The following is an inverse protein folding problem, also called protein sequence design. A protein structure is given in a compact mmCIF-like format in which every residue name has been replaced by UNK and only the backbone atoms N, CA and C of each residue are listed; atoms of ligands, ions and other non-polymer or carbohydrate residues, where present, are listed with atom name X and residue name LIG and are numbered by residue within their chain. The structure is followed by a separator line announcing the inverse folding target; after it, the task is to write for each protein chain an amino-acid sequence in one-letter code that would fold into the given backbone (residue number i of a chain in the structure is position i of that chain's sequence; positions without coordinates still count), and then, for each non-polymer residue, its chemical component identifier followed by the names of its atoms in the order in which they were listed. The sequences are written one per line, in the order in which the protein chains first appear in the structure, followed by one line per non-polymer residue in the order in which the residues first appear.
data_IF_772499635578
#
_entry.id   IF_772499635578
#
_cell.length_a   1.000
_cell.length_b   1.000
_cell.length_c   1.000
_cell.angle_alpha   90.00
_cell.angle_beta   90.00
_cell.angle_gamma   90.00
#
_symmetry.space_group_name_H-M   'P 1'
#
loop_
_entity.id
_entity.type
_entity.pdbx_description
1 polymer ?
#
# COMPACT_ATOMS: atom_id res chain seq x y z
N UNK A 1 2.05 2.05 -4.31
CA UNK A 1 1.29 3.63 -3.65
C UNK A 1 -0.08 3.28 -3.74
N UNK A 2 -1.22 2.34 -4.19
CA UNK A 2 -2.14 2.03 -2.90
C UNK A 2 -2.13 0.30 -3.27
N UNK A 3 -2.68 -0.16 -1.84
CA UNK A 3 -3.01 -1.62 -1.60
C UNK A 3 -4.55 -1.60 -1.59
N UNK A 4 -5.44 -2.53 -2.44
CA UNK A 4 -6.82 -2.60 -2.57
C UNK A 4 -7.09 -3.81 -2.16
N UNK A 5 -7.90 -4.01 -0.88
CA UNK A 5 -7.90 -5.93 -0.25
C UNK A 5 -9.76 -5.92 -0.16
N UNK A 6 -10.07 -7.06 -0.81
CA UNK A 6 -11.45 -7.79 0.08
C UNK A 6 -11.70 -8.75 -0.02
N UNK A 7 -12.78 -9.51 0.40
CA UNK A 7 -12.72 -11.03 1.03
C UNK A 7 -13.08 -11.88 -0.73
N UNK A 8 -11.73 -11.38 -1.28
CA UNK A 8 -11.74 -12.16 -2.73
C UNK A 8 -10.07 -12.61 -2.51
N UNK A 9 -9.82 -13.92 -2.11
CA UNK A 9 -8.92 -13.99 -1.87
C UNK A 9 -7.90 -14.28 -2.87
N UNK A 10 -6.83 -13.97 -3.16
CA UNK A 10 -5.67 -14.79 -3.40
C UNK A 10 -5.33 -16.00 -3.08
N UNK A 11 -5.39 -16.95 -4.08
CA UNK A 11 -5.16 -18.51 -3.88
C UNK A 11 -3.38 -18.57 -3.65
N UNK A 12 -3.24 -18.94 -1.99
CA UNK A 12 -1.56 -19.37 -2.05
C UNK A 12 -1.42 -20.51 -2.99
N UNK A 13 0.43 -20.90 -2.92
CA UNK A 13 0.61 -22.39 -3.21
C UNK A 13 0.38 -23.31 -1.89
N UNK A 14 -0.37 -24.10 -2.27
CA UNK A 14 -0.44 -24.93 -1.14
C UNK A 14 -0.66 -26.56 -1.10
N UNK A 15 0.08 -27.40 -0.21
CA UNK A 15 0.13 -28.56 -0.58
C UNK A 15 -1.21 -29.46 0.40
N UNK A 16 -1.95 -30.31 -0.45
CA UNK A 16 -2.82 -30.98 0.50
C UNK A 16 -2.60 -32.66 0.35
N UNK A 17 -3.64 -33.42 1.18
CA UNK A 17 -3.53 -34.61 0.95
C UNK A 17 -4.32 -35.37 -0.83
N UNK A 18 -3.92 -36.39 -1.02
CA UNK A 18 -4.92 -37.05 -1.81
C UNK A 18 -6.69 -37.16 -1.57
N UNK A 19 -7.12 -36.21 -1.70
CA UNK A 19 -8.94 -36.46 -1.97
C UNK A 19 -9.35 -35.47 -0.30
N UNK A 20 -8.03 -34.76 0.01
CA UNK A 20 -8.73 -33.72 0.98
C UNK A 20 -8.56 -31.96 0.23
N UNK A 21 -9.62 -31.50 0.40
CA UNK A 21 -9.80 -30.39 -0.47
C UNK A 21 -9.57 -29.04 0.29
N UNK A 22 -8.66 -28.17 0.40
CA UNK A 22 -8.10 -27.16 1.24
C UNK A 22 -9.34 -25.81 0.72
N UNK A 23 -10.05 -25.32 1.02
CA UNK A 23 -11.29 -24.28 0.67
C UNK A 23 -11.03 -23.00 1.12
N UNK A 24 -10.76 -21.86 0.41
CA UNK A 24 -10.92 -20.76 1.07
C UNK A 24 -12.01 -19.92 1.23
N UNK A 25 -12.78 -19.46 1.93
CA UNK A 25 -14.19 -18.50 1.78
C UNK A 25 -13.91 -17.05 0.67
N UNK A 26 -14.69 -17.22 -0.06
CA UNK A 26 -14.39 -16.00 -1.06
C UNK A 26 -16.15 -14.92 -0.96
N UNK A 27 -16.29 -14.40 -0.80
CA UNK A 27 -17.48 -13.33 -0.79
C UNK A 27 -17.45 -11.93 -1.23
N UNK A 28 -18.18 -11.44 -2.05
CA UNK A 28 -18.54 -9.93 -2.49
C UNK A 28 -18.47 -9.26 -1.31
N UNK A 29 -17.31 -8.37 -0.89
CA UNK A 29 -17.35 -7.40 0.15
C UNK A 29 -16.80 -5.38 -0.22
N UNK A 30 -17.12 -4.83 0.95
CA UNK A 30 -16.46 -2.84 0.46
C UNK A 30 -14.63 -3.59 0.18
N UNK A 31 -14.71 -2.56 -0.12
CA UNK A 31 -12.77 -2.58 -0.70
C UNK A 31 -12.09 -1.82 0.72
N UNK A 32 -11.15 -2.53 1.08
CA UNK A 32 -10.51 -1.53 2.03
C UNK A 32 -9.02 -1.14 0.87
N UNK A 33 -8.79 0.08 0.83
CA UNK A 33 -7.78 0.45 0.05
C UNK A 33 -6.55 1.00 1.38
N UNK A 34 -5.53 0.51 0.93
CA UNK A 34 -4.47 1.54 1.97
C UNK A 34 -3.74 2.63 0.94
N UNK A 35 -3.52 3.79 1.04
CA UNK A 35 -2.33 4.68 0.92
C UNK A 35 -1.08 4.52 1.53
N UNK A 36 -0.02 4.44 0.83
CA UNK A 36 1.40 3.81 1.74
C UNK A 36 2.43 5.10 1.04
N UNK A 37 3.60 5.22 1.97
CA UNK A 37 5.16 5.82 1.08
C UNK A 37 6.14 5.32 2.37
N UNK A 38 6.70 4.25 1.66
CA UNK A 38 8.18 3.56 2.16
C UNK A 38 9.13 3.57 1.84
N UNK A 39 10.06 3.52 2.94
CA UNK A 39 11.43 3.49 2.67
C UNK A 39 12.36 2.40 2.50
N UNK A 40 13.46 2.42 1.74
CA UNK A 40 14.31 0.96 1.52
C UNK A 40 14.68 0.44 3.34
N UNK A 41 15.18 1.17 4.02
CA UNK A 41 14.82 1.33 5.77
C UNK A 41 13.96 0.09 6.43
N UNK A 42 12.55 0.05 5.15
CA UNK A 42 11.61 -0.50 6.24
C UNK A 42 10.45 0.27 6.98
N UNK A 43 10.31 1.48 6.72
CA UNK A 43 10.16 2.33 7.53
C UNK A 43 8.63 3.18 6.63
N UNK A 44 7.55 2.59 7.19
CA UNK A 44 6.43 2.81 6.21
C UNK A 44 5.21 4.11 7.24
N UNK A 45 5.20 4.85 6.61
CA UNK A 45 3.63 5.68 6.50
C UNK A 45 2.33 5.23 5.70
N UNK A 46 1.57 4.79 6.23
CA UNK A 46 0.35 4.01 5.50
C UNK A 46 -1.19 4.84 6.37
N UNK A 47 -2.28 5.05 5.26
CA UNK A 47 -3.39 5.48 5.64
C UNK A 47 -4.38 4.44 5.01
N UNK A 48 -5.33 4.03 5.79
CA UNK A 48 -6.08 3.06 5.43
C UNK A 48 -8.12 3.62 5.24
N UNK A 49 -8.78 3.33 3.73
CA UNK A 49 -9.91 3.83 3.99
C UNK A 49 -10.71 3.13 3.40
N UNK A 50 -11.87 2.67 3.31
CA UNK A 50 -12.98 2.00 2.75
C UNK A 50 -13.50 3.06 1.79
N UNK A 51 -13.15 4.01 0.93
CA UNK A 51 -13.94 4.57 0.21
C UNK A 51 -12.52 4.66 -1.05
N UNK A 52 -13.18 4.96 -2.08
CA UNK A 52 -12.15 5.26 -3.34
C UNK A 52 -11.47 6.34 -3.22
N UNK A 53 -9.73 5.94 -3.13
CA UNK A 53 -8.85 7.24 -3.23
C UNK A 53 -8.90 7.83 -4.26
N UNK A 54 -9.36 8.99 -4.56
CA UNK A 54 -9.23 10.24 -5.67
C UNK A 54 -7.79 11.17 -5.10
N UNK A 55 -7.43 11.87 -6.23
CA UNK A 55 -6.98 13.01 -6.24
C UNK A 55 -6.41 13.87 -5.07
N UNK A 56 -7.77 13.95 -4.19
CA UNK A 56 -7.72 14.86 -3.47
C UNK A 56 -7.43 14.28 -2.01
N UNK A 57 -7.59 13.18 -1.84
CA UNK A 57 -7.32 12.23 -0.86
C UNK A 57 -5.30 11.89 -0.88
N UNK A 58 -4.97 11.47 -1.85
CA UNK A 58 -4.08 11.65 -1.80
C UNK A 58 -3.25 13.08 -1.56
N UNK A 59 -3.44 13.82 -2.25
CA UNK A 59 -3.17 15.33 -1.58
C UNK A 59 -2.95 15.59 -0.29
N UNK A 60 -3.93 15.65 0.48
CA UNK A 60 -4.46 15.72 1.60
C UNK A 60 -3.43 14.73 2.35
N UNK A 61 -2.77 13.01 2.49
CA UNK A 61 -1.92 12.66 2.36
C UNK A 61 -0.81 12.90 2.78
N UNK A 62 -0.41 13.84 1.50
CA UNK A 62 0.48 14.11 1.20
C UNK A 62 1.05 15.67 2.36
N UNK A 63 0.23 16.52 2.19
CA UNK A 63 0.22 17.82 2.74
C UNK A 63 0.43 17.30 4.11
N UNK A 64 0.11 16.09 5.14
CA UNK A 64 0.06 15.83 6.06
C UNK A 64 1.22 15.00 6.14
N UNK A 65 1.52 14.27 5.31
CA UNK A 65 3.26 13.46 5.19
C UNK A 65 4.42 14.75 5.06
N UNK A 66 3.93 16.05 4.69
CA UNK A 66 4.96 16.72 4.27
C UNK A 66 5.65 17.50 5.75
N UNK A 67 3.72 17.06 6.91
CA UNK A 67 4.20 18.22 7.96
C UNK A 67 5.74 17.53 8.79
N UNK A 68 5.66 16.28 8.48
CA UNK A 68 6.71 15.61 9.39
C UNK A 68 8.02 15.37 9.15
N UNK A 69 8.07 16.24 7.54
CA UNK A 69 10.06 16.01 7.17
C UNK A 69 10.79 16.71 8.04
N UNK A 70 11.65 16.34 8.44
CA UNK A 70 12.97 17.04 9.40
C UNK A 70 14.27 17.11 7.91
N UNK A 71 13.60 16.64 6.88
CA UNK A 71 14.99 16.79 5.90
C UNK A 71 14.01 16.58 4.19
N UNK A 72 15.63 17.38 3.46
CA UNK A 72 14.75 16.92 2.16
C UNK A 72 14.51 15.57 1.57
N UNK A 73 13.31 15.36 1.14
CA UNK A 73 12.79 13.82 0.72
C UNK A 73 12.16 14.12 -0.39
N UNK A 74 12.77 13.22 -1.29
CA UNK A 74 11.98 13.09 -2.46
C UNK A 74 11.20 11.70 -2.43
N UNK A 75 10.20 11.76 -2.67
CA UNK A 75 9.07 10.53 -2.72
C UNK A 75 8.89 10.16 -4.51
N UNK A 76 8.98 9.39 -4.87
CA UNK A 76 9.32 8.67 -5.75
C UNK A 76 7.72 7.94 -6.19
N UNK A 77 7.20 8.08 -7.21
CA UNK A 77 5.52 7.54 -7.46
C UNK A 77 5.43 7.55 -8.67
N UNK A 78 5.17 6.21 -8.68
CA UNK A 78 4.85 5.58 -10.00
C UNK A 78 3.49 6.62 -11.37
N UNK A 79 2.86 6.24 -12.22
CA UNK A 79 2.72 7.35 -13.42
C UNK A 79 1.26 6.99 -13.21
N UNK A 80 0.53 6.48 -12.21
CA UNK A 80 -1.21 6.36 -12.42
C UNK A 80 -1.96 7.74 -12.58
N UNK A 81 -2.78 7.56 -12.97
CA UNK A 81 -3.52 8.46 -13.68
C UNK A 81 -4.39 9.50 -12.50
N UNK A 82 -4.66 9.02 -11.07
CA UNK A 82 -5.01 9.40 -9.66
C UNK A 82 -3.85 10.31 -9.24
N UNK A 83 -2.23 10.48 -9.75
CA UNK A 83 -1.44 11.11 -9.56
C UNK A 83 -1.03 12.09 -10.83
N UNK A 84 -1.52 12.37 -11.73
CA UNK A 84 -1.60 13.36 -12.71
C UNK A 84 -2.62 14.31 -12.89
N UNK A 85 -3.23 14.76 -11.54
CA UNK A 85 -3.70 15.92 -11.56
C UNK A 85 -3.18 17.30 -11.73
N UNK A 86 -3.61 18.25 -12.25
CA UNK A 86 -3.16 19.59 -12.23
C UNK A 86 -3.57 19.93 -10.94
N UNK A 87 -4.39 19.54 -9.91
CA UNK A 87 -4.02 19.91 -8.65
C UNK A 87 -2.69 20.08 -8.05
N UNK A 88 -2.31 18.19 -8.64
CA UNK A 88 -0.89 17.79 -7.61
C UNK A 88 -0.07 19.03 -7.86
N UNK A 89 0.16 19.36 -8.94
CA UNK A 89 1.28 20.59 -9.64
C UNK A 89 1.22 21.70 -9.28
N UNK A 90 -0.20 22.01 -8.98
CA UNK A 90 -0.19 23.41 -8.17
C UNK A 90 0.43 23.61 -6.73
N UNK A 91 0.70 22.31 -6.17
CA UNK A 91 1.50 21.82 -4.52
C UNK A 91 2.63 21.56 -4.79
N UNK A 92 3.11 21.72 -5.41
CA UNK A 92 4.09 21.54 -5.93
C UNK A 92 5.39 22.27 -5.27
N UNK A 93 5.37 23.78 -5.20
CA UNK A 93 6.00 24.62 -4.82
C UNK A 93 6.14 24.86 -3.35
N UNK A 94 4.33 24.69 -2.98
CA UNK A 94 4.23 24.35 -1.45
C UNK A 94 5.22 23.31 -0.83
N UNK A 95 5.15 22.17 -1.80
CA UNK A 95 5.71 20.55 -0.79
C UNK A 95 7.16 20.96 -1.40
N UNK A 96 8.05 21.51 -2.34
CA UNK A 96 9.08 21.78 -2.41
C UNK A 96 9.68 23.02 -0.96
N UNK A 97 8.90 23.88 -0.71
CA UNK A 97 9.31 24.48 0.72
C UNK A 97 9.33 23.66 1.73
N UNK A 98 8.25 23.01 2.05
CA UNK A 98 8.22 22.37 2.95
C UNK A 98 9.28 20.64 3.18
N UNK A 99 10.21 21.04 2.04
CA UNK A 99 11.18 20.19 2.06
C UNK A 99 10.75 18.54 1.10
N UNK A 100 9.91 18.49 0.24
CA UNK A 100 9.39 17.48 -0.44
C UNK A 100 9.05 17.92 -1.99
N UNK A 101 10.27 16.63 -2.25
CA UNK A 101 10.64 16.87 -4.08
C UNK A 101 9.77 15.08 -4.35
N UNK A 102 8.76 15.76 -5.54
CA UNK A 102 8.14 14.45 -5.99
C UNK A 102 8.94 14.29 -7.63
N UNK A 103 9.03 12.92 -7.45
CA UNK A 103 9.94 12.23 -8.96
C UNK A 103 9.35 11.34 -9.23
N UNK A 104 8.56 11.47 -10.40
CA UNK A 104 7.42 10.77 -11.17
C UNK A 104 8.34 9.46 -12.17
N UNK A 105 8.19 8.17 -12.03
CA UNK A 105 8.84 6.89 -12.29
C UNK A 105 8.52 6.79 -13.99
N UNK A 106 9.51 6.20 -14.98
CA UNK A 106 8.83 6.05 -16.06
C UNK A 106 7.45 5.19 -16.14
N UNK A 107 6.54 5.80 -17.23
CA UNK A 107 5.38 4.58 -17.99
C UNK A 107 5.39 3.33 -17.65
N UNK A 108 4.79 2.49 -16.58
CA UNK A 108 4.68 0.96 -16.90
C UNK A 108 6.10 0.74 -16.56
N UNK A 109 6.85 1.17 -15.49
CA UNK A 109 7.82 0.46 -14.46
C UNK A 109 7.59 -0.21 -13.00
N UNK A 110 6.51 -0.40 -12.82
CA UNK A 110 6.11 -1.04 -11.36
C UNK A 110 7.27 -1.47 -11.07
N UNK A 111 8.38 -2.39 -11.28
CA UNK A 111 9.23 -2.85 -10.92
C UNK A 111 10.45 -2.42 -9.94
N UNK A 112 10.39 -0.50 -10.49
CA UNK A 112 10.56 0.24 -10.33
C UNK A 112 10.64 0.95 -8.43
N UNK A 113 9.25 0.42 -8.26
CA UNK A 113 8.56 0.83 -7.17
C UNK A 113 8.28 -0.27 -6.27
N UNK A 114 9.48 0.09 -5.10
CA UNK A 114 9.66 -0.62 -4.09
C UNK A 114 8.07 -1.04 -3.02
N UNK A 115 7.20 -0.16 -3.02
CA UNK A 115 6.19 0.19 -2.44
C UNK A 115 5.38 -1.35 -3.08
N UNK A 116 5.33 -1.95 -4.41
CA UNK A 116 4.91 -2.84 -4.97
C UNK A 116 5.38 -4.24 -4.73
N UNK A 117 6.33 -4.03 -4.11
CA UNK A 117 7.23 -5.29 -3.58
C UNK A 117 6.45 -5.66 -2.24
N UNK A 118 6.21 -4.34 -1.33
CA UNK A 118 5.86 -4.50 -0.08
C UNK A 118 4.45 -5.10 -0.06
N UNK A 119 3.32 -4.47 -1.26
CA UNK A 119 1.97 -5.03 -1.37
C UNK A 119 2.05 -6.72 -1.67
N UNK A 120 2.99 -6.65 -2.69
CA UNK A 120 3.13 -8.32 -3.19
C UNK A 120 3.10 -9.70 -1.52
N UNK A 121 4.09 -8.98 -0.86
CA UNK A 121 4.47 -9.75 0.48
C UNK A 121 2.99 -9.72 1.33
N UNK A 122 2.47 -8.57 1.70
CA UNK A 122 1.02 -8.93 2.11
C UNK A 122 0.42 -9.15 1.55
N UNK A 123 0.07 -9.69 0.33
CA UNK A 123 -1.08 -10.56 -0.69
C UNK A 123 -1.06 -11.40 -0.24
N UNK A 124 0.50 -12.71 -0.50
CA UNK A 124 1.21 -13.66 -0.93
C UNK A 124 1.61 -14.25 0.43
N UNK A 125 2.58 -13.55 1.03
CA UNK A 125 3.45 -14.24 2.34
C UNK A 125 2.68 -14.09 3.57
N UNK A 126 2.04 -12.25 3.80
CA UNK A 126 1.93 -12.45 5.25
C UNK A 126 -0.23 -12.40 5.56
N UNK A 127 -0.71 -12.36 4.91
CA UNK A 127 -2.05 -12.52 4.61
C UNK A 127 -2.42 -14.05 4.59
N UNK A 128 -2.59 -14.79 6.04
CA UNK A 128 -3.26 -15.91 6.14
C UNK A 128 -4.36 -16.33 5.64
N UNK A 129 -4.99 -17.18 5.18
CA UNK A 129 -6.75 -17.51 4.29
C UNK A 129 -8.04 -17.07 6.06
N UNK A 130 -7.15 -17.97 7.04
CA UNK A 130 -8.28 -17.33 8.09
C UNK A 130 -8.50 -15.40 7.93
N UNK A 131 -7.94 -14.72 7.24
CA UNK A 131 -8.19 -13.46 7.45
C UNK A 131 -9.35 -12.86 6.44
N UNK A 132 -9.81 -14.03 6.06
CA UNK A 132 -11.01 -13.85 4.62
C UNK A 132 -12.06 -14.19 5.22
N UNK A 133 -12.31 -14.74 6.26
CA UNK A 133 -13.33 -14.90 7.20
C UNK A 133 -14.15 -14.05 7.20
N UNK A 134 -14.17 -12.80 7.73
CA UNK A 134 -14.99 -11.75 7.50
C UNK A 134 -13.92 -10.43 7.11
N UNK A 135 -14.90 -9.37 6.86
CA UNK A 135 -14.61 -7.80 6.27
C UNK A 135 -13.69 -7.51 7.56
N UNK A 136 -13.87 -7.18 9.00
CA UNK A 136 -13.39 -6.73 10.18
C UNK A 136 -12.17 -8.13 10.44
N UNK A 137 -12.19 -9.18 10.19
CA UNK A 137 -10.85 -9.87 10.30
C UNK A 137 -9.91 -9.34 9.22
N UNK A 138 -10.34 -9.34 7.87
CA UNK A 138 -9.22 -9.17 6.84
C UNK A 138 -8.43 -7.39 7.27
N UNK A 139 -9.51 -6.48 7.78
CA UNK A 139 -9.06 -5.33 8.15
C UNK A 139 -8.14 -5.20 9.76
N UNK A 140 -8.40 -6.03 10.50
CA UNK A 140 -7.59 -6.52 11.28
C UNK A 140 -6.15 -7.13 11.00
N UNK A 141 -6.18 -7.93 9.93
CA UNK A 141 -4.93 -8.60 9.41
C UNK A 141 -4.04 -7.71 8.82
N UNK A 142 -4.62 -6.52 8.12
CA UNK A 142 -4.14 -5.41 7.21
C UNK A 142 -3.28 -4.36 8.28
N UNK A 143 -4.23 -4.29 9.08
CA UNK A 143 -3.76 -3.01 9.78
C UNK A 143 -2.64 -3.35 10.55
N UNK A 144 -2.67 -4.59 11.59
CA UNK A 144 -1.54 -5.48 12.03
C UNK A 144 -0.39 -5.95 11.18
N UNK A 145 -0.68 -5.71 9.94
CA UNK A 145 0.93 -6.12 9.20
C UNK A 145 0.92 -4.69 9.08
N UNK A 146 0.54 -3.43 8.91
CA UNK A 146 1.03 -2.09 8.60
C UNK A 146 1.75 -1.85 9.73
N UNK A 147 0.91 -1.79 11.27
CA UNK A 147 1.48 -1.45 12.42
C UNK A 147 3.00 -1.94 12.94
N UNK A 148 2.73 -3.42 12.34
CA UNK A 148 4.08 -4.14 12.90
C UNK A 148 5.04 -4.15 11.69
N UNK A 149 5.09 -3.64 11.05
CA UNK A 149 6.55 -3.32 9.43
C UNK A 149 7.81 -2.60 10.06
N UNK A 150 8.85 -3.32 9.41
CA UNK A 150 9.68 -2.94 10.31
C UNK A 150 10.53 -3.15 11.68
N UNK A 151 9.72 -3.92 12.08
CA UNK A 151 9.76 -4.85 13.29
C UNK A 151 9.17 -6.63 13.53
N UNK A 152 8.19 -6.88 13.03
CA UNK A 152 7.56 -8.43 12.90
C UNK A 152 8.13 -8.42 11.12
N UNK A 153 7.35 -7.75 10.40
CA UNK A 153 7.31 -7.93 8.80
C UNK A 153 8.56 -7.30 8.51
N UNK A 154 9.25 -7.45 7.80
CA UNK A 154 10.41 -6.70 7.13
C UNK A 154 10.89 -7.36 5.70
N UNK A 155 11.40 -6.33 4.68
CA UNK A 155 11.45 -6.90 3.59
C UNK A 155 13.13 -6.75 2.98
N UNK A 156 13.97 -7.40 2.93
CA UNK A 156 15.12 -7.46 2.39
C UNK A 156 15.45 -6.67 1.31
N UNK A 157 15.65 -5.24 1.15
CA UNK A 157 15.56 -4.86 -0.40
C UNK A 157 16.91 -4.88 -1.28
N UNK A 158 17.71 -5.27 -0.22
CA UNK A 158 18.91 -5.28 -0.65
C UNK A 158 19.38 -6.27 -2.01
#
# INVERSE_FOLDING_TARGET
MKLDERLLPYLPYAWQEKNQKIEVPSQPSKRLNVLGFLTRQNELEAYTFECSIHSDVVIACLDKFCEKLTKKTVLIMDNSSIHQNRFLWDKEEEWSKKGLEIFFLPSYSPQLNIIEIFWRFIKYQWLETNAYESYSTLVKAVENILINFGTKYTINFA
#
